data_IF_323866371788
#
_entry.id   IF_323866371788
#
_cell.length_a   1.000
_cell.length_b   1.000
_cell.length_c   1.000
_cell.angle_alpha   90.00
_cell.angle_beta   90.00
_cell.angle_gamma   90.00
#
_symmetry.space_group_name_H-M   'P 1'
#
loop_
_entity.id
_entity.type
_entity.pdbx_description
1 polymer ?
#
# COMPACT_ATOMS: atom_id res chain seq x y z
N UNK A 1 -39.65 15.94 13.83
CA UNK A 1 -39.84 17.15 13.90
C UNK A 1 -39.17 17.23 12.38
N UNK A 2 -40.02 17.67 11.50
CA UNK A 2 -39.22 18.11 9.96
C UNK A 2 -37.89 18.07 9.29
N UNK A 3 -38.13 17.11 8.44
CA UNK A 3 -38.54 17.26 6.55
C UNK A 3 -38.58 18.46 6.61
N UNK A 4 -38.05 18.94 5.58
CA UNK A 4 -38.08 19.87 4.57
C UNK A 4 -37.09 19.62 3.19
N UNK A 5 -37.05 19.33 2.11
CA UNK A 5 -38.43 19.43 1.05
C UNK A 5 -38.64 20.88 1.03
N UNK A 6 -37.69 21.14 -0.26
CA UNK A 6 -38.01 21.75 -1.21
C UNK A 6 -37.84 21.48 -2.27
N UNK A 7 -38.72 21.57 -2.71
CA UNK A 7 -39.75 21.38 -4.29
C UNK A 7 -40.82 22.53 -4.69
N UNK A 8 -40.95 22.95 -5.90
CA UNK A 8 -41.96 23.75 -6.14
C UNK A 8 -41.57 25.14 -6.08
N UNK A 9 -41.60 26.20 -7.45
CA UNK A 9 -42.38 26.17 -8.46
C UNK A 9 -41.41 27.32 -9.43
N UNK A 10 -41.51 27.17 -10.47
CA UNK A 10 -41.61 27.96 -11.68
C UNK A 10 -41.32 29.37 -11.71
N UNK A 11 -40.73 29.77 -12.83
CA UNK A 11 -41.24 30.69 -14.38
C UNK A 11 -40.05 30.71 -14.98
N UNK A 12 -40.31 31.05 -16.33
CA UNK A 12 -40.88 31.54 -17.26
C UNK A 12 -39.92 32.11 -17.76
N UNK A 13 -38.96 32.99 -18.35
CA UNK A 13 -38.96 34.16 -19.25
C UNK A 13 -37.43 33.95 -20.33
N UNK A 14 -38.45 34.36 -21.41
CA UNK A 14 -38.18 34.50 -23.07
C UNK A 14 -37.03 35.24 -23.03
N UNK A 15 -35.81 35.38 -23.70
CA UNK A 15 -34.97 36.36 -24.38
C UNK A 15 -34.40 36.20 -25.34
N UNK A 16 -34.93 36.50 -26.48
CA UNK A 16 -34.48 36.32 -27.89
C UNK A 16 -33.33 37.30 -27.85
N UNK A 17 -31.93 37.26 -27.76
CA UNK A 17 -30.80 38.26 -28.41
C UNK A 17 -29.90 37.46 -28.90
N UNK A 18 -29.81 37.83 -30.70
CA UNK A 18 -28.99 37.47 -31.34
C UNK A 18 -27.59 38.44 -31.34
N UNK A 19 -26.37 37.52 -31.10
CA UNK A 19 -25.34 37.93 -31.66
C UNK A 19 -24.31 37.22 -31.92
N UNK A 20 -24.04 36.50 -33.26
CA UNK A 20 -23.12 36.70 -33.96
C UNK A 20 -21.23 36.82 -33.74
N UNK A 21 -20.82 35.62 -34.08
CA UNK A 21 -19.36 35.94 -34.18
C UNK A 21 -18.62 34.46 -34.56
N UNK A 22 -17.77 34.36 -35.49
CA UNK A 22 -17.59 32.64 -35.74
C UNK A 22 -16.06 32.63 -34.89
N UNK A 23 -15.93 31.02 -35.25
CA UNK A 23 -14.72 30.53 -35.02
C UNK A 23 -15.02 30.12 -33.35
N UNK A 24 -14.57 28.56 -32.87
CA UNK A 24 -13.61 27.87 -33.45
C UNK A 24 -14.05 26.13 -33.24
N UNK A 25 -13.68 24.98 -33.67
CA UNK A 25 -13.78 24.17 -33.28
C UNK A 25 -13.06 23.49 -32.67
N UNK A 26 -13.67 23.05 -31.77
CA UNK A 26 -12.91 22.14 -30.25
C UNK A 26 -14.07 21.05 -30.12
N UNK A 27 -14.05 19.78 -30.68
CA UNK A 27 -15.23 18.82 -30.47
C UNK A 27 -14.75 18.54 -29.12
N UNK A 28 -14.95 18.23 -28.01
CA UNK A 28 -15.41 17.53 -26.86
C UNK A 28 -14.39 16.09 -27.16
N UNK A 29 -13.12 16.09 -26.26
CA UNK A 29 -13.16 14.76 -26.39
C UNK A 29 -13.65 13.24 -25.57
N UNK A 30 -14.49 13.03 -26.76
CA UNK A 30 -15.48 12.01 -25.47
C UNK A 30 -15.08 10.62 -25.59
N UNK A 31 -14.05 10.78 -24.84
CA UNK A 31 -12.95 9.60 -24.19
C UNK A 31 -12.53 9.67 -22.68
N UNK A 32 -13.89 9.07 -21.91
CA UNK A 32 -13.69 9.54 -20.63
C UNK A 32 -12.47 8.31 -20.74
N UNK A 33 -11.01 8.21 -20.03
CA UNK A 33 -10.26 6.61 -19.99
C UNK A 33 -11.13 5.51 -18.89
N UNK A 34 -11.72 5.03 -19.09
CA UNK A 34 -12.09 3.95 -18.12
C UNK A 34 -10.52 3.44 -17.38
N UNK A 35 -11.35 4.18 -16.05
CA UNK A 35 -9.95 3.78 -15.14
C UNK A 35 -9.42 1.86 -15.46
N UNK A 36 -8.61 1.50 -15.68
CA UNK A 36 -8.38 0.10 -15.33
C UNK A 36 -8.68 -0.41 -14.48
N UNK A 37 -9.71 -1.10 -14.22
CA UNK A 37 -9.75 -1.84 -12.87
C UNK A 37 -8.76 -2.70 -12.14
N UNK A 38 -8.18 -3.39 -13.81
CA UNK A 38 -6.84 -3.79 -13.31
C UNK A 38 -5.97 -3.28 -12.71
N UNK A 39 -5.10 -2.02 -12.93
CA UNK A 39 -4.31 -1.36 -12.44
C UNK A 39 -4.31 -1.18 -10.37
N UNK A 40 -5.97 -1.12 -10.47
CA UNK A 40 -6.47 -0.67 -8.90
C UNK A 40 -6.18 -1.91 -8.29
N UNK A 41 -6.69 -2.83 -8.70
CA UNK A 41 -6.16 -4.06 -7.93
C UNK A 41 -4.77 -4.62 -7.59
N UNK A 42 -4.28 -4.78 -9.34
CA UNK A 42 -2.54 -5.17 -9.01
C UNK A 42 -1.94 -3.92 -7.43
N UNK A 43 -2.56 -2.78 -7.69
CA UNK A 43 -1.54 -1.68 -6.46
C UNK A 43 -2.54 -2.19 -5.06
N UNK A 44 -3.70 -2.55 -5.15
CA UNK A 44 -4.27 -2.72 -3.48
C UNK A 44 -4.03 -4.34 -2.73
N UNK A 45 -3.13 -5.34 -4.14
CA UNK A 45 -2.34 -6.38 -3.53
C UNK A 45 -0.93 -6.27 -3.43
N UNK A 46 -0.30 -5.18 -3.87
CA UNK A 46 1.14 -4.62 -3.83
C UNK A 46 1.39 -4.17 -2.30
N UNK A 47 0.11 -3.11 -1.93
CA UNK A 47 -0.31 -2.48 -1.04
C UNK A 47 0.04 -3.56 0.04
N UNK A 48 -1.21 -4.82 0.02
CA UNK A 48 -1.61 -5.45 1.41
C UNK A 48 -0.46 -6.36 1.50
N UNK A 49 0.85 -6.88 0.37
CA UNK A 49 1.91 -7.53 0.67
C UNK A 49 2.89 -6.62 1.47
N UNK A 50 3.06 -5.78 1.06
CA UNK A 50 3.76 -4.65 2.27
C UNK A 50 3.71 -4.76 3.31
N UNK A 51 2.41 -4.12 3.83
CA UNK A 51 1.40 -4.49 4.96
C UNK A 51 2.52 -5.66 5.63
N UNK A 52 1.87 -6.40 5.31
CA UNK A 52 2.45 -7.86 5.42
C UNK A 52 3.76 -8.26 6.24
N UNK A 53 4.80 -7.57 4.70
CA UNK A 53 6.39 -7.87 4.81
C UNK A 53 6.87 -6.72 6.00
N UNK A 54 5.62 -6.05 6.12
CA UNK A 54 6.31 -4.90 7.31
C UNK A 54 5.93 -5.41 8.64
N UNK A 55 5.03 -6.01 9.28
CA UNK A 55 4.06 -6.84 10.02
C UNK A 55 5.25 -8.16 10.80
N UNK A 56 5.59 -8.62 9.51
CA UNK A 56 6.43 -10.04 9.62
C UNK A 56 7.77 -9.26 10.34
N UNK A 57 8.36 -8.31 9.65
CA UNK A 57 9.83 -7.51 10.16
C UNK A 57 9.73 -7.18 11.31
N UNK A 58 8.41 -6.60 11.95
CA UNK A 58 8.00 -6.22 13.48
C UNK A 58 7.99 -7.60 14.41
N UNK A 59 7.39 -8.27 13.60
CA UNK A 59 7.18 -9.79 14.81
C UNK A 59 8.90 -10.19 15.01
N UNK A 60 9.81 -10.20 13.63
CA UNK A 60 11.06 -10.57 14.05
C UNK A 60 11.70 -9.45 14.82
N UNK A 61 11.38 -8.53 14.77
CA UNK A 61 12.25 -7.17 15.92
C UNK A 61 11.64 -7.14 17.23
N UNK A 62 10.61 -7.39 17.48
CA UNK A 62 10.07 -7.64 19.45
C UNK A 62 10.44 -9.12 19.51
N UNK A 63 10.86 -9.78 19.14
CA UNK A 63 11.31 -11.73 19.35
C UNK A 63 12.62 -11.14 19.15
N UNK A 64 13.55 -10.63 18.77
CA UNK A 64 15.17 -10.46 19.13
C UNK A 64 15.42 -9.60 20.10
N UNK A 65 14.38 -8.56 20.68
CA UNK A 65 14.92 -7.60 21.30
C UNK A 65 13.97 -8.26 22.86
N UNK A 66 12.58 -9.40 22.68
CA UNK A 66 12.60 -10.00 24.13
C UNK A 66 13.44 -11.27 24.34
N UNK A 67 14.10 -11.57 23.51
CA UNK A 67 15.21 -12.16 23.67
C UNK A 67 16.47 -11.60 24.23
N UNK A 68 16.84 -10.65 23.89
CA UNK A 68 17.99 -9.66 24.57
C UNK A 68 17.82 -9.31 26.10
N UNK A 69 16.62 -8.77 26.23
CA UNK A 69 16.03 -8.45 27.68
C UNK A 69 15.74 -8.78 28.39
N UNK A 70 15.17 -10.61 28.00
CA UNK A 70 14.76 -11.65 29.05
C UNK A 70 15.54 -12.75 29.34
N UNK A 71 16.76 -12.93 28.95
CA UNK A 71 17.15 -14.23 28.64
C UNK A 71 18.56 -13.81 29.77
N UNK A 72 18.64 -15.10 30.42
CA UNK A 72 19.37 -15.20 31.76
C UNK A 72 20.64 -14.42 31.92
N UNK A 73 21.61 -14.59 30.38
CA UNK A 73 22.92 -14.21 29.98
C UNK A 73 22.97 -13.24 29.53
N UNK A 74 23.72 -12.71 29.42
CA UNK A 74 24.00 -11.55 28.39
C UNK A 74 24.07 -12.29 27.16
N UNK A 75 23.00 -11.23 25.97
CA UNK A 75 23.26 -12.15 24.67
C UNK A 75 24.10 -10.97 23.73
N UNK A 76 24.89 -11.52 22.99
CA UNK A 76 26.04 -10.91 21.79
C UNK A 76 24.65 -10.80 20.89
N UNK A 77 24.50 -9.55 19.98
CA UNK A 77 23.26 -8.97 19.22
C UNK A 77 23.81 -9.85 17.67
N UNK A 78 25.05 -9.78 17.63
CA UNK A 78 25.50 -10.31 16.43
C UNK A 78 25.35 -11.70 16.37
N UNK A 79 25.89 -12.37 17.41
CA UNK A 79 25.97 -13.64 17.57
C UNK A 79 24.12 -14.47 17.50
N UNK A 80 23.53 -13.23 18.32
CA UNK A 80 21.79 -13.82 17.77
C UNK A 80 21.63 -13.61 16.61
N UNK A 81 21.85 -12.34 15.50
CA UNK A 81 21.28 -12.49 15.14
C UNK A 81 22.16 -13.75 13.35
N UNK A 82 23.29 -13.60 13.69
CA UNK A 82 24.04 -15.15 13.00
C UNK A 82 22.97 -16.17 12.73
N UNK A 83 22.96 -16.76 14.32
CA UNK A 83 22.16 -17.72 14.93
C UNK A 83 21.10 -17.85 14.25
N UNK A 84 19.87 -16.88 14.62
CA UNK A 84 18.88 -17.10 13.81
C UNK A 84 18.51 -16.91 12.09
N UNK A 85 19.88 -16.39 10.88
CA UNK A 85 20.17 -16.68 9.72
C UNK A 85 20.31 -17.93 9.81
N UNK A 86 21.40 -18.66 10.41
CA UNK A 86 21.94 -20.14 10.42
C UNK A 86 20.24 -21.26 10.09
N UNK A 87 19.61 -20.74 11.47
CA UNK A 87 18.59 -21.61 11.91
C UNK A 87 17.29 -21.21 10.27
N UNK A 88 17.00 -19.96 10.29
CA UNK A 88 16.42 -19.93 9.03
C UNK A 88 16.62 -20.90 7.79
N UNK A 89 18.35 -20.65 7.42
CA UNK A 89 18.67 -21.23 6.00
C UNK A 89 18.11 -23.26 6.34
N UNK A 90 19.17 -23.35 7.01
CA UNK A 90 18.86 -24.71 7.74
C UNK A 90 17.58 -25.35 7.46
N UNK A 91 16.36 -24.53 8.17
CA UNK A 91 15.50 -25.23 8.12
C UNK A 91 14.60 -25.07 6.72
N UNK A 92 15.35 -24.17 5.91
CA UNK A 92 14.93 -24.66 4.22
C UNK A 92 15.56 -25.75 3.74
N UNK A 93 16.73 -25.90 4.16
CA UNK A 93 17.87 -27.33 3.32
C UNK A 93 18.80 -27.32 4.24
N UNK A 94 18.39 -28.75 4.60
CA UNK A 94 19.37 -29.52 5.78
C UNK A 94 20.59 -29.10 5.42
N UNK A 95 21.17 -29.22 4.32
CA UNK A 95 22.39 -29.20 3.37
C UNK A 95 22.90 -27.47 3.13
N UNK A 96 22.02 -27.15 3.29
CA UNK A 96 22.73 -25.20 2.97
C UNK A 96 23.06 -24.99 4.30
N UNK A 97 23.99 -23.93 4.15
CA UNK A 97 24.88 -23.33 5.58
C UNK A 97 25.22 -21.94 4.77
N UNK A 98 25.03 -21.30 6.00
CA UNK A 98 25.30 -20.01 5.82
C UNK A 98 26.55 -19.44 6.50
N UNK A 99 27.32 -18.88 5.77
CA UNK A 99 28.51 -18.29 6.26
C UNK A 99 28.60 -16.79 6.78
N UNK A 100 29.25 -16.68 7.56
CA UNK A 100 29.18 -15.51 8.67
C UNK A 100 31.01 -14.38 7.99
N UNK A 101 30.33 -12.88 8.09
CA UNK A 101 32.03 -12.92 7.56
C UNK A 101 32.99 -12.81 8.45
N UNK A 102 32.81 -13.68 9.72
CA UNK A 102 33.84 -14.40 10.38
C UNK A 102 34.65 -15.25 10.50
N UNK A 103 33.91 -16.34 9.09
CA UNK A 103 34.03 -17.53 8.65
C UNK A 103 34.86 -16.96 7.21
N UNK A 104 34.55 -16.24 7.03
CA UNK A 104 35.45 -16.16 5.30
C UNK A 104 36.83 -15.98 5.65
#
# INVERSE_FOLDING_TARGET
MRRLSWLLLSSLLLGLAFSFGPSQADDPPKDKPAADQKTTDEKAKADAKRDEDYELMRLFADTFEQIERNYVKDVDRRQLIQAAIRGMVTQLDPYSNYISPEEL
#
